data_IF_999315952625
#
_entry.id   IF_999315952625
#
_cell.length_a   1.000
_cell.length_b   1.000
_cell.length_c   1.000
_cell.angle_alpha   90.00
_cell.angle_beta   90.00
_cell.angle_gamma   90.00
#
_symmetry.space_group_name_H-M   'P 1'
#
loop_
_entity.id
_entity.type
_entity.pdbx_description
1 polymer ?
#
# COMPACT_ATOMS: atom_id res chain seq x y z
N UNK A 1 -12.43 -12.39 14.19
CA UNK A 1 -12.51 -11.48 13.32
C UNK A 1 -13.12 -11.12 12.05
N UNK A 2 -14.02 -10.24 11.79
CA UNK A 2 -14.95 -10.45 10.56
C UNK A 2 -13.99 -9.62 8.98
N UNK A 3 -13.42 -10.40 8.27
CA UNK A 3 -13.22 -9.99 6.41
C UNK A 3 -13.25 -8.44 6.47
N UNK A 4 -14.24 -7.63 7.16
CA UNK A 4 -14.24 -6.63 7.14
C UNK A 4 -14.08 -5.87 7.76
N UNK A 5 -13.69 -6.08 8.74
CA UNK A 5 -12.77 -5.46 9.97
C UNK A 5 -12.12 -4.02 9.61
N UNK A 6 -12.30 -3.12 10.32
CA UNK A 6 -11.51 -1.86 9.52
C UNK A 6 -10.45 -1.74 10.37
N UNK A 7 -10.00 -2.58 10.88
CA UNK A 7 -8.25 -3.17 11.19
C UNK A 7 -7.87 -3.76 10.15
N UNK A 8 -8.12 -4.73 9.39
CA UNK A 8 -7.40 -5.39 8.71
C UNK A 8 -7.04 -4.56 7.54
N UNK A 9 -8.29 -3.63 7.22
CA UNK A 9 -8.41 -2.52 5.90
C UNK A 9 -7.14 -1.55 6.32
N UNK A 10 -6.82 -1.26 7.31
CA UNK A 10 -5.92 -0.26 8.12
C UNK A 10 -4.44 -0.70 7.98
N UNK A 11 -4.78 -1.71 8.19
CA UNK A 11 -3.43 -2.91 8.14
C UNK A 11 -2.48 -3.07 7.03
N UNK A 12 -3.31 -3.25 6.04
CA UNK A 12 -2.84 -3.37 4.78
C UNK A 12 -2.38 -1.95 3.74
N UNK A 13 -3.03 -0.99 4.10
CA UNK A 13 -2.68 0.45 4.03
C UNK A 13 -1.41 1.20 4.57
N UNK A 14 -0.86 0.35 5.67
CA UNK A 14 0.15 0.52 6.65
C UNK A 14 0.99 -0.24 6.42
N UNK A 15 0.85 -1.20 5.84
CA UNK A 15 1.87 -2.26 5.20
C UNK A 15 2.04 -1.73 3.80
N UNK A 16 1.10 -1.33 3.33
CA UNK A 16 1.78 -0.43 1.93
C UNK A 16 2.58 0.76 1.98
N UNK A 17 2.28 1.17 3.19
CA UNK A 17 3.06 2.58 3.15
C UNK A 17 4.78 2.43 3.54
N UNK A 18 4.79 1.13 4.34
CA UNK A 18 6.60 0.63 4.58
C UNK A 18 6.98 -0.31 3.40
N UNK A 19 5.80 -0.17 2.81
CA UNK A 19 6.82 -1.55 1.48
C UNK A 19 7.23 -0.03 0.76
N UNK A 20 6.04 0.93 -0.04
CA UNK A 20 6.60 2.21 -0.46
C UNK A 20 7.51 2.81 0.26
N UNK A 21 8.28 2.76 1.57
CA UNK A 21 9.52 3.02 1.97
C UNK A 21 10.71 2.55 1.90
N UNK A 22 9.99 1.21 1.90
CA UNK A 22 11.15 -0.02 1.15
C UNK A 22 11.97 -0.01 -0.26
N UNK A 23 10.99 0.42 -0.59
CA UNK A 23 11.17 0.44 -2.37
C UNK A 23 12.45 1.76 -2.59
N UNK A 24 11.53 3.06 -2.07
CA UNK A 24 12.47 4.74 -2.06
C UNK A 24 14.33 4.01 -1.74
N UNK A 25 14.13 3.29 -0.19
CA UNK A 25 15.43 2.81 0.03
C UNK A 25 16.03 2.13 -0.62
N UNK A 26 15.17 1.16 -1.60
CA UNK A 26 16.08 0.59 -2.20
C UNK A 26 16.07 1.12 -3.83
N UNK A 27 15.72 2.08 -4.04
CA UNK A 27 15.65 3.37 -5.34
C UNK A 27 14.85 2.55 -6.70
N UNK A 28 13.84 1.77 -5.89
CA UNK A 28 12.82 1.12 -6.40
C UNK A 28 11.66 2.26 -6.52
N UNK A 29 11.39 2.54 -8.27
CA UNK A 29 10.08 3.52 -8.64
C UNK A 29 9.10 2.65 -9.32
N UNK A 30 7.80 2.35 -8.69
CA UNK A 30 6.86 1.91 -9.30
C UNK A 30 6.16 3.06 -10.05
N UNK A 31 5.28 2.56 -11.49
CA UNK A 31 4.68 3.60 -12.15
C UNK A 31 3.48 2.88 -11.30
N UNK A 32 2.06 3.53 -12.01
CA UNK A 32 0.31 2.80 -11.05
C UNK A 32 0.57 1.04 -11.58
N UNK A 33 1.22 0.33 -12.57
CA UNK A 33 0.92 -1.04 -12.49
C UNK A 33 1.67 -1.97 -11.66
N UNK A 34 3.16 -1.31 -11.58
CA UNK A 34 3.39 -1.77 -10.40
C UNK A 34 2.92 -1.73 -8.90
N UNK A 35 2.80 -1.08 -8.21
CA UNK A 35 2.00 -0.34 -7.20
C UNK A 35 1.03 -1.24 -7.31
N UNK A 36 0.20 -1.37 -7.88
CA UNK A 36 -1.39 -2.40 -8.15
C UNK A 36 -0.55 -3.91 -7.93
N UNK A 37 0.22 -4.32 -8.76
CA UNK A 37 1.35 -5.63 -8.18
C UNK A 37 1.74 -6.04 -6.99
N UNK A 38 2.64 -4.94 -6.28
CA UNK A 38 2.77 -4.98 -4.79
C UNK A 38 2.04 -4.29 -3.72
N UNK A 39 0.30 -4.46 -4.46
CA UNK A 39 -0.48 -4.00 -3.66
C UNK A 39 -1.34 -5.66 -3.02
N UNK A 40 -1.31 -6.21 -4.92
CA UNK A 40 -1.79 -7.12 -4.82
C UNK A 40 -0.73 -8.38 -3.53
N UNK A 41 0.37 -8.25 -4.04
CA UNK A 41 1.39 -9.22 -3.18
C UNK A 41 1.22 -8.83 -1.65
N UNK A 42 0.89 -7.77 -0.95
CA UNK A 42 0.43 -7.37 0.04
C UNK A 42 -0.23 -8.12 0.65
N UNK A 43 -1.46 -7.94 -0.21
CA UNK A 43 -2.68 -8.92 0.26
C UNK A 43 -2.86 -10.15 -0.07
N UNK A 44 -1.93 -10.83 -0.72
CA UNK A 44 -1.56 -12.36 -0.87
C UNK A 44 -0.63 -12.80 0.65
N UNK A 45 0.15 -12.26 0.79
CA UNK A 45 1.07 -12.06 2.22
C UNK A 45 -0.22 -12.03 3.16
N UNK A 46 -0.96 -11.24 3.70
CA UNK A 46 -1.83 -11.25 4.80
C UNK A 46 -2.78 -12.00 4.66
N UNK A 47 -3.01 -12.99 4.07
CA UNK A 47 -3.89 -14.40 3.53
C UNK A 47 -4.39 -14.29 2.15
N UNK A 48 -4.76 -13.49 1.57
CA UNK A 48 -5.50 -13.75 0.37
C UNK A 48 -6.80 -14.00 0.47
N UNK A 49 -7.22 -14.68 -1.14
CA UNK A 49 -7.98 -15.34 -1.40
C UNK A 49 -8.13 -16.85 -0.43
N UNK A 50 -7.12 -17.03 0.20
CA UNK A 50 -7.06 -18.42 0.99
C UNK A 50 -7.96 -17.88 2.27
N UNK A 51 -7.89 -16.80 2.76
CA UNK A 51 -8.50 -16.40 4.20
C UNK A 51 -9.66 -15.59 3.79
N UNK A 52 -9.33 -14.87 2.76
CA UNK A 52 -10.86 -13.80 2.26
C UNK A 52 -11.68 -13.94 1.22
N UNK A 53 -13.00 -13.52 1.45
CA UNK A 53 -13.38 -13.40 -0.17
C UNK A 53 -12.82 -12.40 -0.71
N UNK A 54 -13.50 -12.08 -2.23
CA UNK A 54 -12.94 -11.81 -3.45
C UNK A 54 -13.38 -10.29 -3.16
N UNK A 55 -14.35 -9.71 -2.73
CA UNK A 55 -14.38 -8.49 -1.96
C UNK A 55 -14.01 -8.06 -1.14
N UNK A 56 -13.73 -9.35 -0.42
CA UNK A 56 -12.67 -8.30 0.77
C UNK A 56 -10.84 -8.38 -0.03
N UNK A 57 -10.75 -9.39 -0.73
CA UNK A 57 -9.25 -8.89 -1.08
C UNK A 57 -9.50 -7.75 -2.13
N UNK A 58 -10.50 -7.23 -2.69
CA UNK A 58 -10.37 -6.49 -3.41
C UNK A 58 -10.66 -4.89 -2.56
N UNK A 59 -11.40 -4.82 -2.09
CA UNK A 59 -10.95 -3.80 -0.75
C UNK A 59 -9.51 -3.45 -0.31
N UNK A 60 -8.88 -4.66 0.31
CA UNK A 60 -7.82 -4.49 1.15
C UNK A 60 -6.69 -4.19 -0.07
N UNK A 61 -7.02 -4.72 -1.45
CA UNK A 61 -5.84 -4.47 -2.62
C UNK A 61 -5.95 -2.82 -2.69
N UNK A 62 -7.52 -2.30 -2.76
CA UNK A 62 -7.38 -0.64 -2.83
C UNK A 62 -6.64 -0.04 -1.79
N UNK A 63 -7.25 -0.32 -0.37
CA UNK A 63 -6.49 0.13 1.05
C UNK A 63 -4.85 -0.01 0.55
N UNK A 64 -4.34 -1.04 -0.12
CA UNK A 64 -2.73 -0.68 0.04
C UNK A 64 -2.30 0.10 -0.75
N UNK A 65 -3.10 0.24 -2.37
CA UNK A 65 -2.97 1.28 -3.24
C UNK A 65 -2.83 2.36 -2.77
N UNK A 66 -3.89 3.05 -1.96
CA UNK A 66 -4.44 3.92 -1.06
C UNK A 66 -3.06 4.28 -0.26
N UNK A 67 -2.49 3.55 0.61
CA UNK A 67 -1.64 3.49 1.31
C UNK A 67 0.09 3.65 0.81
N UNK A 68 0.13 2.87 -0.40
CA UNK A 68 1.55 3.12 -1.23
C UNK A 68 1.45 5.18 -1.58
N UNK A 69 0.65 5.41 -2.21
CA UNK A 69 0.63 6.70 -2.78
C UNK A 69 0.26 7.44 -1.70
N UNK A 70 -0.25 7.36 -0.75
CA UNK A 70 -0.17 8.47 -0.10
C UNK A 70 1.42 8.58 0.86
N UNK A 71 2.18 7.69 0.81
CA UNK A 71 3.31 7.29 1.46
C UNK A 71 4.13 8.45 0.02
N UNK A 72 4.31 7.95 -0.67
CA UNK A 72 4.57 8.77 -2.18
C UNK A 72 4.15 10.18 -1.88
N UNK A 73 3.03 10.52 -1.85
CA UNK A 73 2.57 12.21 -1.85
C UNK A 73 3.31 13.06 -0.62
N UNK A 74 3.34 12.22 0.34
CA UNK A 74 4.19 12.54 1.48
C UNK A 74 5.44 13.10 1.58
N UNK A 75 5.88 11.98 1.09
CA UNK A 75 7.53 12.68 0.65
C UNK A 75 7.84 13.06 -0.77
N UNK A 76 7.06 13.36 -1.70
CA UNK A 76 6.88 14.67 -2.79
C UNK A 76 6.86 15.87 -2.08
N UNK A 77 5.55 16.13 -1.00
CA UNK A 77 5.27 17.41 -0.19
C UNK A 77 6.89 17.65 0.86
N UNK A 78 7.20 16.81 1.08
CA UNK A 78 8.25 16.98 2.17
C UNK A 78 9.68 17.24 1.38
N UNK A 79 9.99 16.50 0.30
CA UNK A 79 10.82 17.02 -0.85
C UNK A 79 10.88 18.42 -1.50
N UNK A 80 9.61 18.88 -2.00
CA UNK A 80 9.04 19.92 -2.05
C UNK A 80 9.48 20.96 -0.97
N UNK A 81 9.55 20.74 -0.22
CA UNK A 81 9.51 21.77 0.89
C UNK A 81 11.37 22.67 0.94
N UNK A 82 11.61 21.11 1.06
CA UNK A 82 13.47 21.05 1.48
C UNK A 82 13.92 21.75 0.52
N UNK A 83 13.75 21.68 -1.10
CA UNK A 83 14.46 22.00 -2.67
C UNK A 83 13.42 23.36 -2.51
N UNK A 84 12.78 24.10 -2.23
CA UNK A 84 12.22 25.41 -2.37
C UNK A 84 12.99 26.45 -1.43
N UNK A 85 14.04 26.79 -2.06
CA UNK A 85 14.51 27.67 -1.48
C UNK A 85 15.85 28.64 -2.24
#
# INVERSE_FOLDING_TARGET
MMPNDPFVRESARSFAKLVADADICAGVYHGPGGIAETAASIVSIMGGDAVFSSEVVADLREAAIQGYNERLQFLKSVSDRIGGG
#
